data_IF_571740098422
#
_entry.id   IF_571740098422
#
_cell.length_a   1.000
_cell.length_b   1.000
_cell.length_c   1.000
_cell.angle_alpha   90.00
_cell.angle_beta   90.00
_cell.angle_gamma   90.00
#
_symmetry.space_group_name_H-M   'P 1'
#
loop_
_entity.id
_entity.type
_entity.pdbx_description
1 polymer ?
#
# COMPACT_ATOMS: atom_id res chain seq x y z
N UNK A 1 -53.85 21.83 55.99
CA UNK A 1 -52.84 22.30 54.36
C UNK A 1 -52.46 20.74 54.10
N UNK A 2 -52.94 20.28 53.22
CA UNK A 2 -51.85 19.03 53.04
C UNK A 2 -51.12 18.87 51.35
N UNK A 3 -50.06 18.76 51.47
CA UNK A 3 -49.48 18.98 50.14
C UNK A 3 -48.99 17.26 49.95
N UNK A 4 -49.42 17.52 48.51
CA UNK A 4 -49.15 15.87 47.47
C UNK A 4 -48.43 16.34 46.26
N UNK A 5 -47.17 15.41 46.92
CA UNK A 5 -46.04 15.22 46.20
C UNK A 5 -46.50 14.61 44.52
N UNK A 6 -46.80 15.32 43.41
CA UNK A 6 -46.15 14.38 42.12
C UNK A 6 -45.11 13.82 42.07
N UNK A 7 -45.29 12.32 41.47
CA UNK A 7 -43.69 12.26 41.66
C UNK A 7 -44.01 11.98 39.35
N UNK A 8 -42.92 13.14 39.01
CA UNK A 8 -43.43 12.64 37.88
C UNK A 8 -41.75 11.65 37.33
N UNK A 9 -42.40 10.49 36.90
CA UNK A 9 -41.45 9.27 35.92
C UNK A 9 -40.71 9.83 35.00
N UNK A 10 -39.93 9.88 34.92
CA UNK A 10 -38.61 10.40 33.86
C UNK A 10 -38.42 9.14 33.01
N UNK A 11 -39.21 8.87 31.76
CA UNK A 11 -39.21 7.64 30.90
C UNK A 11 -37.75 7.94 30.26
N UNK A 12 -37.04 7.17 30.69
CA UNK A 12 -35.68 7.46 29.51
C UNK A 12 -35.71 6.74 28.18
N UNK A 13 -35.91 7.01 27.57
CA UNK A 13 -36.02 6.43 25.94
C UNK A 13 -34.83 6.05 25.78
N UNK A 14 -33.76 4.75 26.09
CA UNK A 14 -32.58 3.99 25.39
C UNK A 14 -33.06 3.82 23.58
N UNK A 15 -32.38 4.72 23.08
CA UNK A 15 -32.00 5.51 21.88
C UNK A 15 -31.81 3.86 21.46
N UNK A 16 -31.88 2.84 20.57
CA UNK A 16 -31.11 1.89 20.08
C UNK A 16 -29.53 2.31 19.78
N UNK A 17 -28.43 1.77 20.19
CA UNK A 17 -27.42 2.16 18.96
C UNK A 17 -27.29 1.25 17.91
N UNK A 18 -27.40 1.73 16.85
CA UNK A 18 -27.32 1.43 15.40
C UNK A 18 -25.99 0.58 15.68
N UNK A 19 -25.75 -0.45 15.49
CA UNK A 19 -24.80 -1.66 15.57
C UNK A 19 -24.84 -1.82 14.12
N UNK A 20 -24.47 -1.26 13.05
CA UNK A 20 -24.28 -0.92 11.68
C UNK A 20 -22.71 -0.17 11.72
N UNK A 21 -21.61 -0.96 11.16
CA UNK A 21 -20.36 -0.79 10.43
C UNK A 21 -19.01 -1.36 10.94
N UNK A 22 -19.67 -2.56 11.18
CA UNK A 22 -18.38 -3.68 11.07
C UNK A 22 -17.79 -4.63 10.08
N UNK A 23 -18.62 -4.47 8.50
CA UNK A 23 -18.32 -5.38 7.57
C UNK A 23 -17.46 -4.43 6.63
N UNK A 24 -17.58 -3.34 6.23
CA UNK A 24 -16.86 -2.57 5.46
C UNK A 24 -14.97 -2.09 6.25
N UNK A 25 -14.34 -2.20 4.69
CA UNK A 25 -12.88 -2.11 4.74
C UNK A 25 -12.70 -0.21 4.84
N UNK A 26 -11.94 0.09 6.29
CA UNK A 26 -11.78 1.57 5.75
C UNK A 26 -11.73 2.10 4.55
N UNK A 27 -11.43 3.38 4.36
CA UNK A 27 -11.36 3.58 2.86
C UNK A 27 -9.08 3.85 2.70
N UNK A 28 -8.65 3.71 1.64
CA UNK A 28 -7.56 3.27 1.12
C UNK A 28 -7.61 2.24 0.58
N UNK A 29 -5.69 2.18 -0.25
CA UNK A 29 -5.92 0.72 -1.09
C UNK A 29 -5.45 -0.09 0.01
N UNK A 30 -6.15 -1.76 -0.30
CA UNK A 30 -5.39 -3.08 -0.04
C UNK A 30 -4.93 -3.97 -0.84
N UNK A 31 -4.79 -4.54 -0.50
CA UNK A 31 -3.99 -5.86 -1.17
C UNK A 31 -3.79 -7.08 -0.63
N UNK A 32 -3.55 -7.91 -1.32
CA UNK A 32 -3.10 -9.39 -0.97
C UNK A 32 -1.26 -9.58 -1.48
N UNK A 33 -0.53 -8.33 -1.38
CA UNK A 33 0.69 -8.38 -2.20
C UNK A 33 1.64 -9.65 -1.16
N UNK A 34 1.69 -8.80 -0.01
CA UNK A 34 2.63 -10.07 1.05
C UNK A 34 2.01 -11.07 1.46
N UNK A 35 0.98 -11.59 1.35
CA UNK A 35 0.34 -12.91 1.48
C UNK A 35 0.27 -13.92 -0.29
N UNK A 36 0.38 -13.27 -1.27
CA UNK A 36 0.52 -13.85 -2.22
C UNK A 36 2.28 -14.18 -2.55
N UNK A 37 2.96 -13.28 -2.07
CA UNK A 37 4.20 -13.48 -2.94
C UNK A 37 4.91 -14.60 -2.14
N UNK A 38 4.96 -15.21 -0.74
CA UNK A 38 5.36 -16.41 -0.08
C UNK A 38 4.10 -17.30 0.15
N UNK A 39 3.02 -17.67 -0.67
CA UNK A 39 2.38 -18.41 -0.43
C UNK A 39 3.00 -19.85 -1.20
N UNK A 40 3.92 -19.90 -2.45
CA UNK A 40 4.62 -20.94 -2.54
C UNK A 40 5.69 -21.94 -1.62
N UNK A 41 6.49 -20.71 -1.20
CA UNK A 41 7.07 -21.29 -0.32
C UNK A 41 6.89 -21.63 0.98
N UNK A 42 5.17 -21.12 1.63
CA UNK A 42 4.63 -21.91 2.59
C UNK A 42 3.82 -23.09 1.90
N UNK A 43 4.05 -23.76 1.11
CA UNK A 43 2.99 -24.60 0.76
C UNK A 43 1.90 -24.54 -0.24
N UNK A 44 1.52 -23.07 -0.28
CA UNK A 44 0.35 -23.06 -0.31
C UNK A 44 0.38 -23.04 -2.25
N UNK A 45 -0.78 -22.57 -2.57
CA UNK A 45 -1.05 -22.05 -4.28
C UNK A 45 -1.37 -20.56 -4.09
N UNK A 46 -0.18 -19.71 -4.88
CA UNK A 46 -0.29 -18.74 -5.29
C UNK A 46 -1.86 -17.72 -5.16
N UNK A 47 -2.53 -16.84 -4.45
CA UNK A 47 -3.67 -16.44 -4.64
C UNK A 47 -4.13 -15.45 -5.91
N UNK A 48 -5.12 -15.84 -6.59
CA UNK A 48 -5.44 -14.28 -7.52
C UNK A 48 -4.69 -12.92 -6.95
N UNK A 49 -4.25 -12.22 -7.56
CA UNK A 49 -3.70 -10.82 -7.41
C UNK A 49 -5.10 -9.99 -6.69
N UNK A 50 -4.76 -9.24 -6.15
CA UNK A 50 -5.98 -8.35 -5.59
C UNK A 50 -5.10 -6.99 -4.94
N UNK A 51 -5.75 -6.18 -5.67
CA UNK A 51 -5.49 -4.67 -5.48
C UNK A 51 -6.65 -3.37 -5.68
N UNK A 52 -7.31 -3.16 -4.50
CA UNK A 52 -8.47 -2.27 -4.59
C UNK A 52 -8.12 -1.13 -3.63
N UNK A 53 -8.72 0.16 -4.44
CA UNK A 53 -9.21 1.19 -3.85
C UNK A 53 -10.31 1.65 -3.19
N UNK A 54 -10.50 1.82 -1.96
CA UNK A 54 -11.89 1.92 -1.33
C UNK A 54 -12.11 3.64 -1.30
N UNK A 55 -12.90 4.22 -1.37
CA UNK A 55 -12.91 5.56 -1.29
C UNK A 55 -13.76 6.06 0.19
N UNK A 56 -13.43 7.19 0.66
CA UNK A 56 -14.39 7.57 1.82
C UNK A 56 -15.94 7.25 1.76
N UNK A 57 -16.60 7.61 0.41
CA UNK A 57 -18.24 7.10 0.88
C UNK A 57 -17.83 5.34 1.02
N UNK A 58 -17.03 4.89 0.95
CA UNK A 58 -17.33 3.40 0.94
C UNK A 58 -17.55 3.04 -0.46
N UNK A 59 -17.45 3.25 -1.44
CA UNK A 59 -17.29 2.91 -2.67
C UNK A 59 -15.98 2.11 -2.87
N UNK A 60 -15.52 1.18 -4.09
CA UNK A 60 -14.66 0.62 -4.14
C UNK A 60 -14.35 0.71 -5.60
N UNK A 61 -13.16 0.31 -5.93
CA UNK A 61 -12.66 -0.53 -7.92
C UNK A 61 -11.36 -1.44 -7.37
N UNK A 62 -11.02 -1.99 -8.58
CA UNK A 62 -9.99 -2.20 -8.79
C UNK A 62 -8.79 -0.97 -9.27
N UNK A 63 -7.47 -1.88 -8.74
CA UNK A 63 -6.52 -0.50 -9.36
C UNK A 63 -5.55 -1.48 -9.82
N UNK A 64 -4.75 -1.28 -10.51
CA UNK A 64 -3.00 -2.12 -10.75
C UNK A 64 -2.13 -2.01 -9.58
N UNK A 65 -0.91 -2.22 -10.11
CA UNK A 65 0.64 -1.73 -9.08
C UNK A 65 0.73 -0.85 -9.46
N UNK A 66 0.42 0.16 -10.36
CA UNK A 66 0.84 1.61 -10.20
C UNK A 66 -0.36 2.48 -9.76
N UNK A 67 -1.07 2.20 -9.52
CA UNK A 67 -2.62 2.89 -8.65
C UNK A 67 -3.23 3.21 -9.65
N UNK A 68 -3.07 2.40 -10.94
CA UNK A 68 -4.14 3.00 -12.12
C UNK A 68 -5.67 2.19 -11.87
N UNK A 69 -6.70 2.73 -12.20
CA UNK A 69 -7.68 2.56 -11.95
C UNK A 69 -8.08 1.32 -13.11
N UNK A 70 -8.39 0.45 -12.42
CA UNK A 70 -9.22 -0.89 -13.49
C UNK A 70 -10.65 -1.23 -13.22
N UNK A 71 -11.06 0.24 -13.64
CA UNK A 71 -12.51 -0.09 -13.34
C UNK A 71 -13.46 1.42 -12.71
N UNK A 72 -15.18 1.19 -13.12
CA UNK A 72 -15.47 2.26 -12.13
C UNK A 72 -15.52 1.85 -11.24
N UNK A 73 -15.80 3.00 -10.14
CA UNK A 73 -16.69 3.02 -9.09
C UNK A 73 -17.63 2.20 -8.91
N UNK A 74 -17.59 0.97 -7.97
CA UNK A 74 -18.79 -0.18 -7.42
C UNK A 74 -19.51 0.49 -6.09
N UNK A 75 -20.45 0.22 -5.89
CA UNK A 75 -21.04 0.56 -4.36
C UNK A 75 -21.32 -1.03 -3.87
N UNK A 76 -21.72 -1.07 -2.52
CA UNK A 76 -22.04 -2.55 -2.20
C UNK A 76 -20.78 -3.73 -1.50
N UNK A 77 -20.78 -4.88 -1.43
CA UNK A 77 -19.88 -5.50 -1.37
C UNK A 77 -18.94 -5.90 -1.79
N UNK A 78 -17.54 -6.06 -1.18
CA UNK A 78 -16.50 -6.26 -2.19
C UNK A 78 -16.65 -7.93 -2.21
N UNK A 79 -16.58 -8.49 -3.94
CA UNK A 79 -16.93 -9.88 -3.59
C UNK A 79 -15.68 -10.47 -3.01
N UNK A 80 -15.85 -11.83 -2.07
CA UNK A 80 -15.12 -12.45 -1.84
C UNK A 80 -14.70 -12.04 -0.46
N UNK A 81 -14.82 -10.81 0.20
CA UNK A 81 -14.58 -9.90 1.44
C UNK A 81 -15.17 -10.66 2.56
N UNK A 82 -13.99 -10.88 3.92
CA UNK A 82 -14.53 -11.50 5.04
C UNK A 82 -13.48 -11.24 5.84
N UNK A 83 -14.39 -11.19 7.11
CA UNK A 83 -12.84 -10.66 8.29
C UNK A 83 -12.06 -12.40 7.94
N UNK A 84 -11.00 -12.50 8.99
CA UNK A 84 -9.98 -13.54 9.09
C UNK A 84 -10.59 -13.74 10.36
N UNK A 85 -10.29 -15.15 10.33
CA UNK A 85 -10.40 -16.08 11.15
C UNK A 85 -9.49 -15.94 12.31
N UNK A 86 -10.21 -15.51 13.61
CA UNK A 86 -9.46 -15.02 14.98
C UNK A 86 -9.83 -13.62 14.72
N UNK A 87 -10.24 -12.51 14.02
CA UNK A 87 -10.90 -11.59 14.23
C UNK A 87 -10.19 -10.64 13.96
N UNK A 88 -8.59 -10.44 14.00
CA UNK A 88 -7.45 -9.64 13.20
C UNK A 88 -7.32 -9.42 12.16
N UNK A 89 -8.33 -8.64 11.15
CA UNK A 89 -7.98 -8.20 9.75
C UNK A 89 -8.87 -8.52 8.60
N UNK A 90 -8.46 -8.56 7.62
CA UNK A 90 -9.72 -8.87 6.12
C UNK A 90 -8.61 -9.74 5.25
N UNK A 91 -9.89 -10.72 5.07
CA UNK A 91 -9.32 -11.39 3.53
C UNK A 91 -10.20 -11.38 2.41
N UNK A 92 -9.89 -11.85 1.08
CA UNK A 92 -10.55 -11.76 0.29
C UNK A 92 -10.00 -13.32 -1.04
N UNK A 93 -11.02 -14.24 -0.70
CA UNK A 93 -10.72 -15.70 -1.42
C UNK A 93 -9.59 -16.40 -0.44
N UNK A 94 -9.57 -16.11 0.83
CA UNK A 94 -8.86 -16.75 2.04
C UNK A 94 -7.52 -16.40 1.80
N UNK A 95 -7.04 -15.31 1.07
CA UNK A 95 -5.90 -14.65 1.32
C UNK A 95 -5.80 -13.07 1.90
N UNK A 96 -4.73 -12.93 3.38
CA UNK A 96 -5.39 -12.01 3.79
C UNK A 96 -5.02 -10.43 2.83
N UNK A 97 -5.50 -9.92 3.19
CA UNK A 97 -5.60 -8.64 2.63
C UNK A 97 -5.03 -7.53 3.64
N UNK A 98 -3.61 -6.43 3.00
CA UNK A 98 -3.18 -5.28 4.02
C UNK A 98 -3.95 -4.18 3.92
N UNK A 99 -4.39 -3.11 4.31
CA UNK A 99 -4.23 -1.78 4.14
C UNK A 99 -2.81 -1.35 4.03
N UNK A 100 -2.59 -0.59 2.40
CA UNK A 100 -1.26 -0.14 2.01
C UNK A 100 -1.16 1.63 2.46
N UNK A 101 -0.23 1.85 3.43
CA UNK A 101 0.36 3.27 3.50
C UNK A 101 0.78 4.35 2.58
N UNK A 102 0.41 5.20 1.87
CA UNK A 102 0.32 5.88 0.98
C UNK A 102 2.23 6.57 1.14
N UNK A 103 2.81 6.73 -0.04
CA UNK A 103 3.84 7.59 0.17
C UNK A 103 4.21 8.28 -1.06
N UNK A 104 4.82 9.29 -1.01
CA UNK A 104 5.66 10.29 -2.11
C UNK A 104 7.27 9.74 -2.45
N UNK A 105 7.40 9.68 -3.91
CA UNK A 105 8.87 9.35 -3.92
C UNK A 105 9.41 10.41 -5.06
N UNK A 106 10.91 10.57 -5.23
CA UNK A 106 11.56 11.09 -5.87
C UNK A 106 12.97 10.28 -6.19
N UNK A 107 13.04 10.26 -7.42
CA UNK A 107 13.70 9.54 -8.76
C UNK A 107 14.63 10.37 -9.33
N UNK A 108 16.25 10.05 -9.25
CA UNK A 108 17.38 11.12 -9.96
C UNK A 108 18.05 10.40 -10.70
N UNK A 109 17.98 9.93 -12.31
CA UNK A 109 19.27 8.84 -12.96
C UNK A 109 19.73 9.60 -13.47
N UNK A 110 21.09 9.16 -13.39
CA UNK A 110 22.07 9.79 -14.51
C UNK A 110 22.00 9.43 -15.15
N UNK A 111 22.16 10.29 -16.34
CA UNK A 111 22.25 10.82 -17.96
C UNK A 111 23.33 9.87 -18.42
N UNK A 112 23.43 9.37 -19.80
CA UNK A 112 24.31 8.82 -20.52
C UNK A 112 25.23 10.18 -20.94
N UNK A 113 24.81 11.24 -21.32
CA UNK A 113 25.63 12.49 -21.36
C UNK A 113 25.94 13.22 -20.31
N UNK A 114 27.31 13.20 -20.38
CA UNK A 114 28.12 14.30 -19.45
C UNK A 114 27.39 16.26 -19.73
N UNK A 115 27.50 17.13 -18.56
CA UNK A 115 27.42 18.26 -18.79
C UNK A 115 28.89 18.40 -19.56
N UNK A 116 28.47 19.81 -19.93
CA UNK A 116 30.17 20.41 -21.02
C UNK A 116 31.42 20.26 -20.18
N UNK A 117 31.15 20.45 -18.86
CA UNK A 117 31.95 20.77 -17.90
C UNK A 117 32.76 19.09 -17.65
N UNK A 118 32.07 18.14 -18.37
CA UNK A 118 32.66 16.64 -17.90
C UNK A 118 32.24 16.22 -17.11
N UNK A 119 31.51 17.36 -15.58
CA UNK A 119 30.91 16.45 -14.63
C UNK A 119 29.47 15.50 -14.85
N UNK A 120 28.81 14.32 -14.13
CA UNK A 120 27.23 13.93 -14.31
C UNK A 120 26.13 14.60 -14.65
N UNK A 121 25.77 14.12 -15.77
CA UNK A 121 24.36 14.79 -15.60
C UNK A 121 23.09 14.38 -14.99
N UNK A 122 22.03 14.81 -14.46
CA UNK A 122 21.09 13.40 -13.71
C UNK A 122 19.77 14.40 -14.46
N UNK A 123 18.44 12.79 -14.64
CA UNK A 123 17.19 13.33 -14.38
C UNK A 123 16.85 13.71 -12.62
N UNK A 124 15.55 14.99 -12.52
CA UNK A 124 15.15 14.42 -11.97
C UNK A 124 13.16 14.51 -12.11
N UNK A 125 12.91 13.53 -11.10
CA UNK A 125 11.30 12.92 -11.16
C UNK A 125 10.88 13.03 -10.05
N UNK A 126 10.28 14.18 -9.54
CA UNK A 126 9.44 14.13 -7.75
C UNK A 126 8.49 13.97 -7.74
N UNK A 127 7.52 13.85 -6.92
CA UNK A 127 6.10 13.73 -6.56
C UNK A 127 5.54 12.81 -7.04
N UNK A 128 6.24 11.56 -7.10
CA UNK A 128 5.56 10.40 -7.63
C UNK A 128 4.94 9.68 -6.53
N UNK A 129 3.66 9.45 -6.96
CA UNK A 129 2.80 8.58 -5.74
C UNK A 129 3.29 6.98 -5.78
N UNK A 130 3.05 6.35 -4.32
CA UNK A 130 3.32 4.88 -4.64
C UNK A 130 2.53 4.59 -3.06
N UNK A 131 2.66 3.21 -2.97
CA UNK A 131 2.13 2.48 -1.78
C UNK A 131 3.06 1.13 -1.12
N UNK A 132 2.99 1.04 0.04
CA UNK A 132 3.92 0.24 0.57
C UNK A 132 3.84 -0.95 0.64
N UNK A 133 2.36 -1.69 -0.45
CA UNK A 133 2.04 -3.04 -0.30
C UNK A 133 2.02 -3.56 -1.99
N UNK A 134 3.50 -3.11 -2.25
CA UNK A 134 3.52 -3.52 -4.08
C UNK A 134 3.27 -2.61 -4.86
N UNK A 135 3.63 -1.50 -4.50
CA UNK A 135 3.42 -0.69 -5.38
C UNK A 135 4.25 0.09 -6.14
N UNK A 136 4.30 0.60 -7.62
CA UNK A 136 5.42 0.40 -8.42
C UNK A 136 5.11 1.74 -9.08
N UNK A 137 6.56 2.29 -9.45
CA UNK A 137 6.28 3.55 -10.28
C UNK A 137 7.56 3.71 -11.40
N UNK A 138 6.99 3.93 -13.01
CA UNK A 138 7.95 3.76 -13.86
C UNK A 138 8.37 5.57 -14.17
N UNK A 139 9.72 5.04 -14.20
CA UNK A 139 10.60 7.13 -14.76
C UNK A 139 11.24 6.53 -15.82
N UNK A 140 10.66 6.95 -17.31
CA UNK A 140 11.27 7.05 -18.19
C UNK A 140 12.50 8.25 -18.32
N UNK A 141 13.78 7.59 -18.77
CA UNK A 141 14.80 8.25 -19.24
C UNK A 141 14.53 9.10 -20.84
N UNK A 142 13.43 9.14 -21.63
CA UNK A 142 13.55 9.75 -22.42
C UNK A 142 14.35 9.50 -23.72
N UNK A 143 15.56 8.51 -23.38
CA UNK A 143 16.49 8.29 -23.93
C UNK A 143 18.10 8.96 -23.67
N UNK A 144 17.88 10.19 -22.37
CA UNK A 144 19.04 10.60 -21.89
C UNK A 144 19.30 10.04 -21.22
N UNK A 145 18.53 9.22 -20.28
CA UNK A 145 19.26 8.33 -19.38
C UNK A 145 18.08 6.78 -19.29
N UNK A 146 18.86 5.77 -18.93
CA UNK A 146 18.40 4.44 -18.37
C UNK A 146 16.41 4.70 -18.07
N UNK A 147 15.51 4.06 -18.68
CA UNK A 147 14.23 3.64 -17.78
C UNK A 147 14.67 2.79 -16.75
N UNK A 148 13.71 3.38 -15.09
CA UNK A 148 13.44 2.71 -14.29
C UNK A 148 12.69 2.54 -13.42
N UNK A 149 12.44 1.63 -12.95
CA UNK A 149 11.06 1.34 -12.03
C UNK A 149 11.83 1.01 -10.90
N UNK A 150 10.21 1.77 -9.71
CA UNK A 150 10.74 1.65 -8.40
C UNK A 150 9.33 0.47 -7.99
N UNK A 151 9.97 0.17 -6.76
CA UNK A 151 9.11 -0.78 -5.88
C UNK A 151 9.00 -0.73 -4.18
N UNK A 152 8.08 -0.39 -4.17
CA UNK A 152 8.22 -0.57 -2.70
C UNK A 152 7.09 -1.75 -1.77
N UNK A 153 7.78 -2.18 -0.79
CA UNK A 153 6.88 -3.29 0.42
C UNK A 153 7.35 -3.17 1.65
N UNK A 154 6.40 -2.97 2.27
CA UNK A 154 6.27 -3.69 3.68
C UNK A 154 6.04 -4.81 3.85
N UNK A 155 7.63 -5.53 3.78
CA UNK A 155 8.12 -7.45 3.31
C UNK A 155 7.25 -7.93 4.86
N UNK A 156 6.58 -8.74 4.91
CA UNK A 156 6.65 -9.70 6.03
C UNK A 156 6.58 -10.99 5.23
N UNK A 157 7.82 -11.78 5.34
CA UNK A 157 8.46 -13.01 5.20
C UNK A 157 7.57 -14.41 5.35
N UNK A 158 7.82 -14.80 4.37
CA UNK A 158 6.80 -16.91 4.49
C UNK A 158 7.15 -16.71 6.26
N UNK A 159 6.05 -17.28 6.34
CA UNK A 159 5.56 -18.35 7.90
C UNK A 159 6.67 -19.30 8.13
N UNK A 160 7.35 -18.94 9.65
CA UNK A 160 8.61 -19.75 10.01
C UNK A 160 9.61 -19.23 9.51
N UNK A 161 10.04 -17.86 8.96
CA UNK A 161 10.99 -17.21 8.58
C UNK A 161 11.26 -16.55 9.89
N UNK A 162 12.92 -16.78 10.22
CA UNK A 162 13.64 -15.80 11.03
C UNK A 162 14.12 -14.20 11.16
N UNK A 163 13.46 -13.69 9.67
CA UNK A 163 13.88 -13.02 9.09
C UNK A 163 12.57 -11.55 9.66
N UNK A 164 12.95 -10.61 10.02
CA UNK A 164 12.41 -9.82 10.46
C UNK A 164 11.54 -8.46 9.67
N UNK A 165 10.45 -8.27 9.79
CA UNK A 165 9.84 -7.62 8.80
C UNK A 165 10.55 -6.27 8.39
N UNK A 166 10.21 -5.66 7.10
CA UNK A 166 11.14 -4.56 6.40
C UNK A 166 10.38 -3.38 5.55
N UNK A 167 10.74 -2.27 5.69
CA UNK A 167 9.99 -1.41 4.21
C UNK A 167 11.07 -1.72 3.59
N UNK A 168 10.77 -2.06 2.04
CA UNK A 168 12.13 -2.07 1.34
C UNK A 168 11.56 -1.47 0.09
N UNK A 169 12.41 -1.20 -0.60
CA UNK A 169 12.92 -0.26 -1.73
C UNK A 169 12.99 -0.44 -2.57
N UNK A 170 12.72 -1.18 -3.77
CA UNK A 170 13.33 -1.93 -5.01
C UNK A 170 13.70 -1.53 -5.77
N UNK A 171 14.48 -1.33 -7.02
CA UNK A 171 14.91 -0.74 -8.44
C UNK A 171 14.90 -2.11 -9.13
N UNK A 172 14.31 -1.66 -10.34
CA UNK A 172 14.02 -2.19 -11.50
C UNK A 172 14.54 -1.76 -12.73
N UNK A 173 15.44 -2.54 -13.72
CA UNK A 173 15.53 -1.59 -14.92
C UNK A 173 14.76 -2.70 -16.24
N UNK A 174 15.27 -3.06 -16.54
CA UNK A 174 15.10 -4.48 -18.16
C UNK A 174 14.08 -5.39 -17.52
N UNK A 175 14.32 -5.86 -15.74
CA UNK A 175 12.97 -7.01 -15.74
C UNK A 175 12.15 -6.37 -14.75
N UNK A 176 10.93 -6.80 -14.95
CA UNK A 176 10.26 -5.93 -14.21
C UNK A 176 9.69 -6.90 -12.77
N UNK A 177 10.59 -7.97 -12.42
CA UNK A 177 10.46 -8.93 -11.33
C UNK A 177 11.91 -9.17 -10.42
N UNK A 178 12.47 -8.97 -11.42
CA UNK A 178 14.01 -9.10 -10.62
C UNK A 178 14.49 -7.79 -10.41
N UNK A 179 14.78 -7.49 -8.92
CA UNK A 179 15.24 -6.24 -8.78
C UNK A 179 17.04 -6.33 -9.15
N UNK A 180 17.37 -5.03 -9.64
CA UNK A 180 18.91 -4.59 -9.48
C UNK A 180 19.46 -4.19 -8.68
N UNK A 181 19.09 -3.80 -7.65
CA UNK A 181 18.88 -3.51 -6.20
C UNK A 181 18.05 -3.20 -5.40
N UNK A 182 18.11 -3.44 -4.10
CA UNK A 182 17.51 -2.78 -3.22
C UNK A 182 17.91 -2.45 -1.68
N UNK A 183 16.91 -1.50 -0.64
CA UNK A 183 17.46 -1.07 0.37
C UNK A 183 16.38 -1.49 1.08
N UNK A 184 16.55 -1.39 2.48
CA UNK A 184 15.49 -1.97 3.95
C UNK A 184 15.61 -0.65 4.71
N UNK A 185 14.56 -0.74 5.30
CA UNK A 185 14.18 -0.04 6.52
C UNK A 185 13.63 -0.70 8.25
N UNK A 186 13.45 0.20 8.84
CA UNK A 186 12.35 -0.76 9.53
C UNK A 186 10.74 -0.55 9.14
N UNK A 187 9.70 -1.58 9.71
CA UNK A 187 8.62 -1.71 8.79
C UNK A 187 8.39 -0.58 8.76
N UNK A 188 8.15 0.12 10.41
CA UNK A 188 7.02 1.62 10.53
C UNK A 188 8.39 2.60 10.19
N UNK A 189 8.87 2.37 9.67
CA UNK A 189 9.93 3.86 9.03
C UNK A 189 8.95 4.90 8.34
N UNK A 190 9.14 6.37 8.03
CA UNK A 190 8.49 6.95 7.61
C UNK A 190 9.25 7.50 6.43
N UNK A 191 10.86 6.98 6.29
CA UNK A 191 11.57 6.86 5.10
C UNK A 191 12.32 5.92 4.76
N UNK A 192 12.44 5.45 3.46
CA UNK A 192 13.34 5.27 2.99
C UNK A 192 13.85 5.22 1.91
N UNK A 193 15.47 5.35 1.57
CA UNK A 193 16.44 5.77 0.49
C UNK A 193 17.66 5.00 -0.19
N UNK A 194 17.81 5.14 -1.26
CA UNK A 194 18.59 4.03 -1.94
C UNK A 194 19.67 5.12 -3.03
N UNK A 195 20.89 5.09 -3.60
CA UNK A 195 21.79 5.50 -3.50
C UNK A 195 23.12 4.17 -4.09
N UNK A 196 22.98 4.11 -5.51
CA UNK A 196 23.60 3.17 -7.21
C UNK A 196 24.49 3.55 -7.38
N UNK A 197 25.17 4.92 -7.00
CA UNK A 197 26.08 5.84 -7.64
C UNK A 197 25.56 6.78 -9.15
N UNK A 198 24.55 5.36 -9.92
CA UNK A 198 24.12 6.08 -10.98
C UNK A 198 22.32 6.29 -11.22
N UNK A 199 21.81 5.81 -9.70
CA UNK A 199 20.68 6.41 -9.93
C UNK A 199 20.12 6.28 -8.30
N UNK A 200 19.89 7.75 -7.90
CA UNK A 200 19.36 8.09 -6.50
C UNK A 200 17.74 7.93 -6.27
N UNK A 201 17.03 7.65 -4.79
CA UNK A 201 15.80 8.19 -4.48
C UNK A 201 15.88 7.99 -3.44
N UNK A 202 14.36 8.38 -3.18
CA UNK A 202 13.78 8.18 -1.73
C UNK A 202 12.02 7.89 -1.55
N UNK A 203 11.53 7.48 -0.76
CA UNK A 203 10.35 7.59 -0.31
C UNK A 203 9.52 7.72 0.97
N UNK A 204 8.78 8.86 1.23
CA UNK A 204 8.56 9.44 2.16
C UNK A 204 7.35 8.79 2.50
N UNK A 205 6.59 8.72 3.69
CA UNK A 205 5.37 8.32 3.95
C UNK A 205 4.38 9.43 3.81
N UNK A 206 3.74 9.44 3.24
CA UNK A 206 2.45 10.64 3.48
C UNK A 206 1.64 10.59 4.80
N UNK A 207 1.54 11.85 5.54
CA UNK A 207 0.69 11.21 6.74
C UNK A 207 -0.66 10.89 6.49
N UNK A 208 -1.12 10.22 8.05
CA UNK A 208 -2.49 9.40 7.85
C UNK A 208 -3.48 10.59 8.20
#
# INVERSE_FOLDING_TARGET
MTFMHSYCAALVLIAPVAVAAQDALPAGIWTNTEDGYFAEEEGRSRPAPVMIEVGADGRWRGIDAFGAPQGEWQEGSIPGLAPREGGSGWQIDGSEIRRARPFTCWVSVRKFAAKPDGTPDWTFAGNLASFDQGGRVTIAGKGEAPDVSIRLRNVTWAVGSRNKPSLVLYVHKDDPERAESYSWASPDASLVGINLRWMQGSCTRMGD
#
